data_IF_007565314442
#
_entry.id   IF_007565314442
#
_cell.length_a   1.000
_cell.length_b   1.000
_cell.length_c   1.000
_cell.angle_alpha   90.00
_cell.angle_beta   90.00
_cell.angle_gamma   90.00
#
_symmetry.space_group_name_H-M   'P 1'
#
loop_
_entity.id
_entity.type
_entity.pdbx_description
1 polymer ?
#
# COMPACT_ATOMS: atom_id res chain seq x y z
N UNK A 1 -31.37 10.53 0.67
CA UNK A 1 -30.36 9.63 1.79
C UNK A 1 -28.91 10.69 1.84
N UNK A 2 -28.05 10.29 0.99
CA UNK A 2 -26.39 10.71 0.56
C UNK A 2 -26.35 12.12 0.25
N UNK A 3 -27.12 13.29 0.36
CA UNK A 3 -27.22 14.61 0.00
C UNK A 3 -26.79 14.66 -1.95
N UNK A 4 -26.75 13.47 -1.80
CA UNK A 4 -26.76 13.60 -3.30
C UNK A 4 -27.80 14.61 -4.64
N UNK A 5 -27.59 15.03 -5.49
CA UNK A 5 -28.32 15.67 -6.70
C UNK A 5 -28.80 14.56 -7.49
N UNK A 6 -30.22 13.90 -8.00
CA UNK A 6 -30.57 13.01 -8.49
C UNK A 6 -31.77 13.51 -9.72
N UNK A 7 -31.53 13.42 -10.98
CA UNK A 7 -32.50 13.35 -12.20
C UNK A 7 -32.74 11.84 -12.56
N UNK A 8 -34.40 11.64 -12.16
CA UNK A 8 -34.98 10.39 -12.58
C UNK A 8 -35.63 10.54 -14.02
N UNK A 9 -35.53 9.34 -14.84
CA UNK A 9 -36.45 9.22 -15.79
C UNK A 9 -35.97 9.46 -16.62
N UNK A 10 -34.43 9.69 -16.85
CA UNK A 10 -34.23 9.60 -18.38
C UNK A 10 -34.24 8.91 -19.32
N UNK A 11 -34.55 9.26 -20.37
CA UNK A 11 -34.38 8.20 -21.28
C UNK A 11 -33.20 7.74 -22.03
N UNK A 12 -32.66 6.77 -21.90
CA UNK A 12 -30.95 6.59 -22.06
C UNK A 12 -30.87 6.18 -23.49
N UNK A 13 -31.92 6.65 -24.65
CA UNK A 13 -32.31 6.12 -25.79
C UNK A 13 -32.08 7.42 -26.57
N UNK A 14 -32.53 8.66 -25.80
CA UNK A 14 -32.93 10.28 -26.10
C UNK A 14 -31.48 10.92 -25.76
N UNK A 15 -31.06 11.71 -26.85
CA UNK A 15 -29.99 12.39 -27.05
C UNK A 15 -30.30 13.52 -26.16
N UNK A 16 -31.87 14.21 -26.57
CA UNK A 16 -32.07 15.59 -26.04
C UNK A 16 -31.76 15.09 -24.30
N UNK A 17 -32.74 13.89 -23.97
CA UNK A 17 -33.20 13.97 -22.87
C UNK A 17 -32.02 13.81 -21.63
N UNK A 18 -30.81 13.08 -22.21
CA UNK A 18 -29.25 12.82 -21.73
C UNK A 18 -28.76 14.11 -21.56
N UNK A 19 -28.47 14.96 -22.82
CA UNK A 19 -27.97 16.40 -22.73
C UNK A 19 -28.78 17.46 -21.56
N UNK A 20 -29.93 17.32 -21.15
CA UNK A 20 -30.62 18.25 -20.09
C UNK A 20 -30.46 17.64 -19.23
N UNK A 21 -30.27 16.53 -18.99
CA UNK A 21 -29.97 16.00 -17.32
C UNK A 21 -28.70 15.99 -17.21
N UNK A 22 -27.69 16.33 -18.23
CA UNK A 22 -25.80 16.86 -17.94
C UNK A 22 -25.98 18.38 -17.45
N UNK A 23 -26.58 18.91 -18.15
CA UNK A 23 -26.74 20.57 -18.32
C UNK A 23 -27.56 20.89 -16.87
N UNK A 24 -28.54 20.15 -16.42
CA UNK A 24 -29.25 19.98 -15.48
C UNK A 24 -28.28 20.40 -13.82
N UNK A 25 -27.45 18.83 -14.32
CA UNK A 25 -26.14 17.98 -12.85
C UNK A 25 -25.35 19.14 -13.17
N UNK A 26 -24.63 20.10 -14.18
CA UNK A 26 -23.95 20.73 -14.15
C UNK A 26 -23.92 22.01 -13.42
N UNK A 27 -25.08 22.22 -13.66
CA UNK A 27 -25.77 23.57 -12.64
C UNK A 27 -25.94 23.86 -11.07
N UNK A 28 -25.63 22.07 -10.71
CA UNK A 28 -25.89 22.10 -9.51
C UNK A 28 -24.23 21.55 -8.99
N UNK A 29 -23.69 22.51 -8.05
CA UNK A 29 -22.06 23.05 -7.86
C UNK A 29 -21.83 22.52 -6.20
N UNK A 30 -22.95 22.56 -5.72
CA UNK A 30 -22.92 21.78 -4.00
C UNK A 30 -22.62 20.40 -3.72
N UNK A 31 -23.24 19.80 -4.60
CA UNK A 31 -23.29 18.09 -4.53
C UNK A 31 -23.19 17.02 -5.84
N UNK A 32 -22.27 16.16 -5.65
CA UNK A 32 -22.52 15.13 -6.70
C UNK A 32 -23.84 15.08 -7.37
N UNK A 33 -24.37 14.59 -8.54
CA UNK A 33 -24.85 14.10 -9.45
C UNK A 33 -25.33 12.69 -9.70
N UNK A 34 -25.97 12.24 -9.64
CA UNK A 34 -26.90 10.79 -10.17
C UNK A 34 -27.55 11.10 -11.29
N UNK A 35 -27.09 10.43 -12.44
CA UNK A 35 -28.14 10.29 -13.64
C UNK A 35 -28.96 9.07 -13.39
N UNK A 36 -30.34 8.65 -13.63
CA UNK A 36 -30.84 7.46 -13.59
C UNK A 36 -31.55 7.26 -15.01
N UNK A 37 -30.55 6.83 -15.93
CA UNK A 37 -30.52 6.61 -17.46
C UNK A 37 -31.08 5.19 -17.66
N UNK A 38 -32.43 5.21 -18.08
CA UNK A 38 -33.32 3.93 -18.58
C UNK A 38 -33.06 3.13 -19.54
N UNK A 39 -32.09 2.25 -19.88
CA UNK A 39 -31.61 1.87 -20.97
C UNK A 39 -32.18 0.28 -20.95
N UNK A 40 -31.77 -0.22 -22.49
CA UNK A 40 -32.17 -1.48 -23.20
C UNK A 40 -30.92 -2.25 -22.84
N UNK A 41 -30.28 -3.03 -21.87
CA UNK A 41 -29.12 -4.09 -22.69
C UNK A 41 -29.30 -4.33 -23.99
N UNK A 42 -28.40 -4.32 -24.95
CA UNK A 42 -27.82 -4.69 -26.01
C UNK A 42 -28.72 -4.36 -26.69
N UNK A 43 -29.35 -3.21 -26.52
CA UNK A 43 -29.98 -2.14 -27.87
C UNK A 43 -30.16 -2.65 -29.16
N UNK A 44 -31.17 -2.47 -30.02
CA UNK A 44 -31.31 -3.41 -31.67
C UNK A 44 -30.77 -4.63 -31.70
N UNK A 45 -30.49 -5.53 -30.59
CA UNK A 45 -31.17 -6.84 -30.71
C UNK A 45 -31.86 -7.16 -31.09
N UNK A 46 -32.68 -8.06 -32.01
CA UNK A 46 -33.93 -8.38 -31.82
C UNK A 46 -34.29 -9.45 -30.99
N UNK A 47 -33.53 -10.31 -30.66
CA UNK A 47 -33.49 -11.19 -30.01
C UNK A 47 -32.71 -11.57 -28.68
N UNK A 48 -31.82 -10.32 -28.46
CA UNK A 48 -31.24 -10.69 -27.12
C UNK A 48 -31.44 -9.03 -25.75
N UNK A 49 -32.21 -8.26 -27.19
CA UNK A 49 -32.03 -7.09 -26.15
C UNK A 49 -32.97 -6.86 -24.81
N UNK A 50 -32.11 -6.75 -24.15
CA UNK A 50 -33.34 -6.49 -22.17
C UNK A 50 -33.24 -7.85 -21.60
N UNK A 51 -32.38 -9.16 -22.25
CA UNK A 51 -31.46 -10.23 -22.02
C UNK A 51 -30.70 -10.40 -20.94
N UNK A 52 -30.13 -10.88 -20.01
CA UNK A 52 -29.44 -11.38 -19.73
C UNK A 52 -28.19 -12.02 -20.95
N UNK A 53 -28.58 -12.62 -21.87
CA UNK A 53 -28.19 -13.87 -22.66
C UNK A 53 -27.09 -12.50 -23.51
N UNK A 54 -27.17 -11.23 -23.47
CA UNK A 54 -26.36 -10.19 -23.79
C UNK A 54 -25.22 -9.72 -23.07
N UNK A 55 -24.89 -9.84 -21.74
CA UNK A 55 -24.30 -9.51 -20.83
C UNK A 55 -22.59 -9.49 -21.00
N UNK A 56 -22.73 -11.08 -21.12
CA UNK A 56 -20.89 -11.80 -20.83
C UNK A 56 -20.74 -12.84 -22.29
N UNK A 57 -21.45 -12.46 -23.27
CA UNK A 57 -20.85 -13.77 -24.51
C UNK A 57 -21.13 -12.76 -25.65
N UNK A 58 -20.48 -13.10 -26.89
CA UNK A 58 -20.70 -12.71 -28.43
C UNK A 58 -22.30 -12.91 -28.78
N UNK A 59 -23.04 -11.97 -28.84
CA UNK A 59 -24.37 -12.30 -29.88
C UNK A 59 -24.26 -13.33 -31.05
N UNK A 60 -23.24 -13.65 -31.54
CA UNK A 60 -23.18 -14.97 -32.74
C UNK A 60 -23.29 -14.02 -33.90
N UNK A 61 -23.47 -14.47 -35.36
CA UNK A 61 -23.34 -13.93 -36.28
C UNK A 61 -24.45 -13.61 -36.98
N UNK A 62 -25.27 -15.05 -36.78
CA UNK A 62 -27.01 -14.56 -37.27
C UNK A 62 -27.83 -13.31 -36.26
N UNK A 63 -27.43 -12.97 -35.32
CA UNK A 63 -27.86 -12.03 -34.25
C UNK A 63 -27.44 -10.67 -34.75
N UNK A 64 -25.76 -10.68 -34.95
CA UNK A 64 -24.98 -9.52 -35.04
C UNK A 64 -26.03 -8.94 -36.81
N UNK A 65 -25.98 -9.89 -38.02
CA UNK A 65 -26.77 -9.58 -39.13
C UNK A 65 -27.86 -9.38 -38.64
N UNK A 66 -29.15 -9.28 -37.67
CA UNK A 66 -30.18 -9.38 -37.39
C UNK A 66 -29.94 -8.12 -37.02
N UNK A 67 -29.11 -7.55 -35.87
CA UNK A 67 -28.93 -6.75 -35.03
C UNK A 67 -28.60 -4.97 -36.08
N UNK A 68 -27.86 -5.60 -36.86
CA UNK A 68 -27.24 -4.86 -38.24
C UNK A 68 -28.57 -3.95 -39.06
N UNK A 69 -29.43 -4.96 -39.39
CA UNK A 69 -30.58 -4.57 -40.06
C UNK A 69 -31.73 -3.57 -38.86
N UNK A 70 -31.62 -4.38 -38.01
CA UNK A 70 -32.80 -3.52 -36.96
C UNK A 70 -32.20 -2.03 -36.34
N UNK A 71 -31.03 -1.88 -36.33
CA UNK A 71 -30.46 -0.56 -36.45
C UNK A 71 -30.15 0.37 -37.81
N UNK A 72 -30.43 -0.12 -38.76
CA UNK A 72 -29.92 0.31 -39.70
C UNK A 72 -28.64 0.39 -40.29
N UNK A 73 -27.68 -0.03 -39.56
CA UNK A 73 -26.37 -0.04 -40.05
C UNK A 73 -25.81 -1.08 -41.11
N UNK A 74 -25.83 -0.22 -41.92
CA UNK A 74 -25.33 -1.08 -43.31
C UNK A 74 -24.01 -1.67 -43.67
N UNK A 75 -22.92 -0.54 -42.73
CA UNK A 75 -21.25 -1.28 -43.05
C UNK A 75 -20.86 -2.03 -42.39
N UNK A 76 -19.74 -2.48 -42.60
CA UNK A 76 -19.11 -4.05 -42.49
C UNK A 76 -18.71 -3.76 -41.19
N UNK A 77 -18.13 -5.45 -40.82
CA UNK A 77 -17.43 -5.24 -39.39
C UNK A 77 -16.04 -4.22 -39.25
N UNK A 78 -15.63 -3.65 -38.42
CA UNK A 78 -14.99 -2.60 -38.59
C UNK A 78 -14.61 -1.10 -39.60
N UNK A 79 -15.62 -0.96 -40.42
CA UNK A 79 -15.49 -0.02 -41.20
C UNK A 79 -16.39 0.87 -41.09
N UNK A 80 -16.31 1.61 -40.52
CA UNK A 80 -16.21 3.35 -40.04
C UNK A 80 -16.41 4.42 -41.02
N UNK A 81 -17.47 4.76 -42.03
CA UNK A 81 -17.53 5.95 -42.82
C UNK A 81 -16.85 7.26 -42.33
N UNK A 82 -16.21 7.57 -43.22
CA UNK A 82 -15.53 9.14 -43.08
C UNK A 82 -16.40 10.46 -42.57
N UNK A 83 -17.96 10.28 -43.40
CA UNK A 83 -18.31 11.41 -42.13
C UNK A 83 -18.95 11.20 -40.78
N UNK A 84 -18.81 9.49 -40.48
CA UNK A 84 -19.27 9.42 -39.20
C UNK A 84 -17.72 9.63 -38.22
N UNK A 85 -16.48 9.84 -38.73
CA UNK A 85 -15.32 10.11 -38.22
C UNK A 85 -14.92 11.37 -38.06
N UNK A 86 -15.19 12.20 -39.63
CA UNK A 86 -15.69 13.42 -39.36
C UNK A 86 -16.23 14.39 -38.28
N UNK A 87 -17.45 13.39 -37.76
CA UNK A 87 -18.33 14.15 -36.59
C UNK A 87 -18.09 13.82 -35.14
N UNK A 88 -17.32 12.46 -35.18
CA UNK A 88 -16.47 12.47 -33.89
C UNK A 88 -15.09 12.98 -33.68
N UNK A 89 -14.77 13.22 -34.41
CA UNK A 89 -12.99 13.74 -34.69
C UNK A 89 -12.60 14.73 -33.22
N UNK A 90 -12.62 14.57 -32.09
CA UNK A 90 -12.21 15.70 -30.88
C UNK A 90 -10.75 16.05 -30.86
N UNK A 91 -9.67 15.98 -32.28
CA UNK A 91 -8.67 16.87 -32.38
C UNK A 91 -8.58 17.97 -32.17
N UNK A 92 -9.05 18.46 -33.09
CA UNK A 92 -9.01 20.15 -33.24
C UNK A 92 -9.76 20.81 -31.77
N UNK A 93 -10.67 19.94 -31.59
CA UNK A 93 -11.54 20.86 -30.12
C UNK A 93 -10.62 20.63 -29.14
N UNK A 94 -10.15 19.27 -28.92
CA UNK A 94 -8.94 19.14 -28.10
C UNK A 94 -7.81 19.90 -27.69
N UNK A 95 -7.20 20.07 -28.80
CA UNK A 95 -5.84 21.02 -29.25
C UNK A 95 -6.31 22.64 -28.55
N UNK A 96 -7.62 22.97 -28.94
CA UNK A 96 -8.01 24.21 -28.79
C UNK A 96 -7.76 24.10 -27.03
N UNK A 97 -8.68 23.65 -26.29
CA UNK A 97 -8.88 23.43 -25.35
C UNK A 97 -7.82 23.27 -24.80
N UNK A 98 -6.64 22.50 -24.73
CA UNK A 98 -5.56 22.75 -23.90
C UNK A 98 -4.84 23.70 -24.73
N UNK A 99 -4.64 23.78 -25.41
CA UNK A 99 -3.39 25.54 -26.14
C UNK A 99 -4.31 26.48 -25.09
N UNK A 100 -5.61 26.63 -25.10
CA UNK A 100 -6.00 27.58 -24.21
C UNK A 100 -5.88 27.86 -22.53
N UNK A 101 -5.67 26.26 -22.09
CA UNK A 101 -5.09 25.74 -20.75
C UNK A 101 -4.07 26.33 -20.91
N UNK A 102 -3.01 26.05 -21.97
CA UNK A 102 -1.76 25.61 -21.39
C UNK A 102 -1.37 27.36 -21.71
N UNK A 103 -1.61 28.83 -22.05
CA UNK A 103 -1.69 29.98 -22.14
C UNK A 103 -2.37 30.33 -20.71
N UNK A 104 -3.22 29.94 -20.06
CA UNK A 104 -3.50 30.03 -18.59
C UNK A 104 -2.37 29.62 -18.24
N UNK A 105 -1.75 28.79 -18.04
CA UNK A 105 -0.68 27.88 -17.12
C UNK A 105 0.64 29.09 -17.07
N UNK A 106 0.81 29.45 -18.73
CA UNK A 106 2.22 30.33 -18.72
C UNK A 106 1.63 31.53 -18.04
N UNK A 107 0.60 32.61 -18.32
CA UNK A 107 0.67 33.45 -17.07
C UNK A 107 0.45 33.18 -16.22
N UNK A 108 0.04 32.12 -15.26
CA UNK A 108 0.06 31.50 -14.45
C UNK A 108 1.71 31.24 -13.68
N UNK A 109 2.04 30.52 -14.32
CA UNK A 109 3.54 30.44 -13.81
C UNK A 109 4.68 32.13 -13.88
N UNK A 110 3.97 32.80 -14.47
CA UNK A 110 4.47 34.06 -14.70
C UNK A 110 4.13 35.34 -13.25
N UNK A 111 3.00 35.18 -13.09
CA UNK A 111 2.09 35.33 -11.62
C UNK A 111 2.93 35.09 -10.11
N UNK A 112 3.08 33.53 -10.02
CA UNK A 112 3.49 32.52 -9.22
C UNK A 112 4.49 31.47 -9.78
N UNK A 113 5.89 32.03 -9.84
CA UNK A 113 6.57 30.64 -10.62
C UNK A 113 6.80 30.09 -9.18
N UNK A 114 6.63 30.30 -8.11
CA UNK A 114 7.24 29.13 -7.37
C UNK A 114 6.03 27.75 -7.28
N UNK A 115 5.00 28.56 -7.32
CA UNK A 115 3.49 27.41 -7.40
C UNK A 115 3.47 26.74 -8.88
N UNK A 116 3.64 27.49 -9.69
CA UNK A 116 3.82 26.89 -10.70
C UNK A 116 4.73 25.30 -10.86
N UNK A 117 5.85 25.52 -10.44
CA UNK A 117 6.85 25.09 -10.35
C UNK A 117 6.57 23.35 -9.26
N UNK A 118 6.03 24.43 -8.29
CA UNK A 118 5.29 22.92 -7.17
C UNK A 118 4.49 22.44 -8.03
N UNK A 119 3.17 22.68 -9.04
CA UNK A 119 2.15 22.14 -9.93
C UNK A 119 2.86 21.43 -10.78
N UNK A 120 4.32 21.92 -11.28
CA UNK A 120 4.28 20.54 -12.82
C UNK A 120 4.79 19.96 -11.95
N UNK A 121 5.91 20.06 -10.74
CA UNK A 121 6.82 18.96 -9.91
C UNK A 121 5.61 17.70 -9.55
N UNK A 122 4.60 18.17 -8.93
CA UNK A 122 3.70 17.56 -8.41
C UNK A 122 2.89 16.83 -9.29
N UNK A 123 2.55 17.06 -10.54
CA UNK A 123 1.67 16.72 -11.77
C UNK A 123 2.31 14.84 -12.13
N UNK A 124 4.24 15.71 -12.02
CA UNK A 124 4.85 14.61 -13.00
C UNK A 124 5.44 13.90 -11.86
N UNK A 125 5.13 13.85 -10.37
CA UNK A 125 5.10 12.82 -9.52
C UNK A 125 7.02 13.18 -8.92
N UNK A 126 7.27 13.84 -9.40
CA UNK A 126 8.22 14.13 -8.88
C UNK A 126 8.62 14.33 -7.43
N UNK A 127 9.96 14.15 -6.82
CA UNK A 127 9.90 14.74 -5.25
C UNK A 127 10.72 16.10 -5.18
N UNK A 128 10.93 16.55 -4.25
CA UNK A 128 11.85 17.78 -4.14
C UNK A 128 12.76 17.64 -3.95
N UNK A 129 14.02 18.67 -4.80
CA UNK A 129 15.46 18.34 -5.22
C UNK A 129 16.26 17.77 -4.43
N UNK A 130 15.63 18.37 -2.52
CA UNK A 130 16.56 18.20 -1.55
C UNK A 130 16.20 16.97 -0.28
N UNK A 131 15.10 15.92 -1.43
CA UNK A 131 14.18 14.87 -0.53
C UNK A 131 15.50 14.40 -0.15
N UNK A 132 16.69 13.28 -1.03
CA UNK A 132 17.20 12.34 -0.59
C UNK A 132 18.50 12.54 0.45
N UNK A 133 18.60 14.07 0.86
CA UNK A 133 19.77 14.59 1.85
C UNK A 133 18.53 14.64 3.37
N UNK A 134 17.81 15.28 3.33
CA UNK A 134 17.26 15.34 4.19
C UNK A 134 16.21 13.75 5.03
N UNK A 135 16.21 13.12 3.68
CA UNK A 135 15.40 11.61 4.60
C UNK A 135 16.79 10.75 4.97
N UNK A 136 18.13 11.40 4.49
CA UNK A 136 19.18 10.40 4.88
C UNK A 136 19.81 11.13 6.50
N UNK A 137 19.65 12.15 6.13
CA UNK A 137 19.77 13.07 7.70
C UNK A 137 18.76 12.70 8.52
N UNK A 138 17.46 12.71 8.47
CA UNK A 138 16.41 12.12 9.37
C UNK A 138 16.80 10.74 10.00
N UNK A 139 17.13 9.48 9.14
CA UNK A 139 17.61 8.40 9.01
C UNK A 139 18.64 8.08 10.27
N UNK A 140 19.62 9.11 9.51
CA UNK A 140 21.07 9.03 10.10
C UNK A 140 20.72 9.27 12.14
N UNK A 141 19.89 10.87 12.05
CA UNK A 141 19.05 11.16 13.87
C UNK A 141 19.07 10.31 14.48
N UNK A 142 17.72 8.83 13.64
CA UNK A 142 17.52 7.96 14.53
C UNK A 142 18.15 7.35 15.21
N UNK A 143 19.24 6.85 13.96
CA UNK A 143 20.05 5.96 14.32
C UNK A 143 20.95 6.42 15.74
N UNK A 144 21.36 7.86 15.69
CA UNK A 144 22.28 7.89 16.49
C UNK A 144 21.82 8.65 17.91
N UNK A 145 20.39 8.25 17.74
CA UNK A 145 19.53 8.75 18.83
C UNK A 145 18.76 7.78 19.21
N UNK A 146 18.82 6.56 20.40
CA UNK A 146 18.07 5.60 20.16
C UNK A 146 16.85 5.68 21.31
N UNK A 147 15.51 5.34 20.76
CA UNK A 147 14.17 5.45 21.51
C UNK A 147 13.12 3.91 21.53
N UNK A 148 13.01 3.50 22.58
CA UNK A 148 12.07 2.40 22.58
C UNK A 148 10.56 3.05 22.35
N UNK A 149 9.95 3.14 20.93
CA UNK A 149 8.98 3.19 20.80
C UNK A 149 8.69 2.11 19.72
N UNK A 150 6.97 2.53 19.61
CA UNK A 150 5.94 1.68 19.02
C UNK A 150 6.24 1.72 17.62
N UNK A 151 6.52 1.06 16.41
CA UNK A 151 6.77 1.46 15.17
C UNK A 151 5.52 2.51 14.70
N UNK A 152 4.35 2.40 15.06
CA UNK A 152 3.16 3.08 14.85
C UNK A 152 3.96 4.77 15.45
N UNK A 153 4.05 5.10 15.98
CA UNK A 153 4.35 6.43 16.87
C UNK A 153 6.10 6.79 15.98
N UNK A 154 6.55 5.98 15.42
CA UNK A 154 7.82 6.14 14.72
C UNK A 154 7.00 6.21 13.06
N UNK A 155 6.15 5.99 12.62
CA UNK A 155 5.72 5.99 11.42
C UNK A 155 5.49 7.76 11.63
N UNK A 156 4.28 7.98 13.16
CA UNK A 156 4.04 9.67 13.04
C UNK A 156 5.14 10.84 12.95
N UNK A 157 6.44 9.79 13.72
CA UNK A 157 7.47 10.71 13.35
C UNK A 157 7.90 11.22 12.18
N UNK A 158 8.16 10.07 11.43
CA UNK A 158 8.39 10.11 9.99
C UNK A 158 7.03 10.94 8.74
N UNK A 159 5.64 11.06 9.26
CA UNK A 159 4.96 11.30 8.65
C UNK A 159 4.95 13.10 9.34
N UNK A 160 5.84 13.75 10.60
CA UNK A 160 6.22 14.84 11.10
C UNK A 160 7.52 15.29 10.16
N UNK A 161 8.34 14.46 9.71
CA UNK A 161 9.58 14.79 9.39
C UNK A 161 9.21 15.33 7.85
N UNK A 162 7.99 14.70 7.42
CA UNK A 162 8.18 14.30 5.63
C UNK A 162 7.07 15.08 5.14
N UNK A 163 6.23 15.55 5.89
CA UNK A 163 4.86 16.26 5.57
C UNK A 163 5.55 17.97 5.83
N UNK A 164 6.69 18.24 6.13
CA UNK A 164 6.94 19.44 5.97
C UNK A 164 7.89 19.51 4.68
N UNK A 165 8.13 18.50 4.08
CA UNK A 165 9.03 18.33 2.89
C UNK A 165 8.00 18.38 1.47
N UNK A 166 7.12 17.35 1.98
CA UNK A 166 6.03 17.24 0.67
C UNK A 166 4.71 17.59 0.75
N UNK A 167 4.07 18.65 0.53
CA UNK A 167 3.00 19.11 0.28
C UNK A 167 2.29 18.80 -0.75
N UNK A 168 2.62 17.88 -1.33
CA UNK A 168 1.92 16.58 -2.07
C UNK A 168 0.97 15.65 -1.56
N UNK A 169 1.53 15.50 0.28
CA UNK A 169 0.88 14.52 0.76
C UNK A 169 -0.81 14.53 0.68
N UNK A 170 -1.62 13.65 0.68
CA UNK A 170 -2.91 13.48 0.78
C UNK A 170 -3.58 12.47 1.72
N UNK A 171 -3.52 12.27 2.92
CA UNK A 171 -3.48 11.48 3.93
C UNK A 171 -4.96 11.03 4.58
N UNK A 172 -5.27 10.01 5.48
CA UNK A 172 -6.10 9.90 6.17
C UNK A 172 -6.26 8.65 6.77
N UNK A 173 -7.49 8.36 7.70
CA UNK A 173 -7.56 7.01 8.48
C UNK A 173 -9.11 7.12 8.37
N UNK A 174 -9.43 5.41 8.37
CA UNK A 174 -10.84 5.24 8.27
C UNK A 174 -11.12 5.15 9.57
N UNK A 175 -11.59 6.50 10.33
CA UNK A 175 -11.71 6.80 11.79
C UNK A 175 -10.81 6.05 13.07
N UNK A 176 -9.79 5.87 12.75
CA UNK A 176 -8.96 5.39 13.70
C UNK A 176 -7.47 6.10 13.62
N UNK A 177 -7.53 7.48 13.29
CA UNK A 177 -6.75 8.15 13.58
C UNK A 177 -5.34 8.52 15.54
N UNK A 178 -5.83 8.49 15.70
CA UNK A 178 -5.58 8.45 17.31
C UNK A 178 -4.81 6.98 17.58
N UNK A 179 -5.61 6.39 17.07
CA UNK A 179 -4.83 4.60 17.06
C UNK A 179 -3.44 4.31 15.91
N UNK A 180 -3.72 4.93 14.70
CA UNK A 180 -2.59 4.63 13.89
C UNK A 180 -1.57 5.70 13.70
N UNK A 181 -2.10 7.13 14.36
CA UNK A 181 -1.50 8.06 14.57
C UNK A 181 -0.96 8.79 13.12
N UNK A 182 -1.82 9.17 12.42
CA UNK A 182 -1.68 9.59 11.40
C UNK A 182 -1.70 10.81 11.11
N UNK A 183 -1.69 11.65 12.08
CA UNK A 183 -1.80 13.30 11.89
C UNK A 183 -0.63 13.62 12.33
N UNK A 184 0.10 14.62 12.07
CA UNK A 184 0.93 15.50 11.99
C UNK A 184 0.53 17.05 11.98
N UNK A 185 1.78 17.58 12.91
CA UNK A 185 1.28 18.87 12.77
C UNK A 185 0.98 19.66 12.35
N UNK A 186 0.87 19.66 10.91
CA UNK A 186 0.31 20.53 9.87
C UNK A 186 -0.57 19.62 9.19
N UNK A 187 -1.17 18.32 9.91
CA UNK A 187 -2.63 18.04 9.40
C UNK A 187 -3.98 18.91 9.40
N UNK A 188 -4.57 19.18 8.17
CA UNK A 188 -5.58 20.11 7.50
C UNK A 188 -6.73 19.09 7.34
N UNK A 189 -7.55 19.12 7.70
CA UNK A 189 -8.83 18.26 7.49
C UNK A 189 -9.92 19.04 6.20
N UNK A 190 -9.67 18.30 5.06
CA UNK A 190 -10.50 18.87 3.98
C UNK A 190 -11.68 19.32 3.97
N UNK A 191 -12.54 18.34 4.81
CA UNK A 191 -13.73 18.78 5.41
C UNK A 191 -13.84 20.24 6.14
N UNK A 192 -13.01 20.99 6.61
CA UNK A 192 -12.61 22.18 7.33
C UNK A 192 -11.82 23.02 6.60
N UNK A 193 -11.08 22.89 5.69
CA UNK A 193 -10.67 23.64 4.74
C UNK A 193 -10.35 22.70 3.44
N UNK A 194 -10.96 23.49 2.54
CA UNK A 194 -10.32 22.49 0.96
C UNK A 194 -9.27 22.17 0.71
N UNK A 195 -8.39 23.27 1.45
CA UNK A 195 -7.19 23.48 0.50
C UNK A 195 -6.34 22.42 1.53
N UNK A 196 -6.66 21.93 2.33
CA UNK A 196 -6.10 20.85 3.98
C UNK A 196 -5.31 19.34 3.12
N UNK A 197 -5.04 18.49 3.78
CA UNK A 197 -4.08 17.40 3.36
C UNK A 197 -4.63 16.35 3.69
N UNK A 198 -5.50 16.02 4.73
CA UNK A 198 -6.19 14.98 5.33
C UNK A 198 -7.37 14.65 5.35
N UNK A 199 -8.26 13.74 5.13
CA UNK A 199 -9.08 13.65 4.94
C UNK A 199 -9.54 11.92 6.21
N UNK A 200 -10.60 12.83 6.47
CA UNK A 200 -11.69 12.07 7.67
C UNK A 200 -12.08 11.17 6.44
N UNK A 201 -12.10 9.68 6.86
CA UNK A 201 -12.30 8.58 5.59
C UNK A 201 -13.97 8.08 6.67
N UNK A 202 -13.93 7.60 7.93
CA UNK A 202 -15.19 6.96 8.96
C UNK A 202 -14.52 6.07 8.40
N UNK A 203 -15.42 4.92 8.83
CA UNK A 203 -15.46 3.06 9.19
C UNK A 203 -15.78 3.09 7.94
N UNK A 204 -14.41 2.87 6.68
CA UNK A 204 -15.00 2.93 5.73
C UNK A 204 -13.81 2.43 4.46
N UNK A 205 -13.09 0.96 5.39
CA UNK A 205 -11.47 0.79 4.73
C UNK A 205 -11.48 0.74 2.95
N UNK A 206 -12.46 -0.16 2.47
CA UNK A 206 -12.47 -0.55 1.07
C UNK A 206 -13.05 1.17 0.51
N UNK A 207 -13.57 1.47 0.57
CA UNK A 207 -13.95 2.98 0.42
C UNK A 207 -12.77 3.96 0.32
N UNK A 208 -12.30 4.15 1.26
CA UNK A 208 -10.88 4.93 1.42
C UNK A 208 -9.79 4.47 0.25
N UNK A 209 -9.64 3.12 0.15
CA UNK A 209 -8.22 2.36 -0.27
C UNK A 209 -8.56 2.54 -1.84
N UNK A 210 -9.64 2.40 -2.23
CA UNK A 210 -10.35 2.57 -3.53
C UNK A 210 -9.99 4.45 -4.05
N UNK A 211 -10.49 5.05 -3.27
CA UNK A 211 -11.08 6.70 -3.12
C UNK A 211 -8.84 7.27 -3.21
N UNK A 212 -7.64 6.55 -2.78
CA UNK A 212 -6.58 6.90 -2.45
C UNK A 212 -5.77 6.55 -3.89
N UNK A 213 -6.57 5.15 -4.14
CA UNK A 213 -6.32 4.78 -5.90
C UNK A 213 -6.69 6.07 -6.70
N UNK A 214 -7.99 6.41 -6.37
CA UNK A 214 -8.19 7.54 -7.74
C UNK A 214 -7.45 8.71 -7.53
N UNK A 215 -7.20 9.50 -6.15
CA UNK A 215 -6.34 10.18 -6.12
C UNK A 215 -4.97 9.97 -6.39
N UNK A 216 -3.93 9.08 -6.39
CA UNK A 216 -2.99 8.73 -7.27
C UNK A 216 -2.71 8.61 -8.95
N UNK A 217 -3.93 7.73 -9.03
CA UNK A 217 -4.17 8.01 -11.05
C UNK A 217 -4.58 9.52 -11.08
N UNK A 218 -5.31 10.44 -10.39
CA UNK A 218 -5.58 12.04 -10.95
C UNK A 218 -3.87 12.42 -10.77
N UNK A 219 -2.83 12.07 -10.24
CA UNK A 219 -1.68 13.14 -10.71
C UNK A 219 -1.86 14.22 -9.25
N UNK A 220 -1.18 14.67 -8.85
CA UNK A 220 -0.66 15.99 -7.93
C UNK A 220 -0.54 15.59 -6.53
N UNK A 221 -0.59 14.46 -6.28
CA UNK A 221 -0.97 14.18 -4.56
C UNK A 221 -0.25 12.56 -4.60
N UNK A 222 0.65 12.48 -3.48
CA UNK A 222 0.94 11.21 -2.66
C UNK A 222 -0.25 11.11 -1.70
N UNK A 223 -0.89 10.09 -1.92
CA UNK A 223 -1.80 9.68 -0.84
C UNK A 223 -1.51 8.76 -0.08
N UNK A 224 -2.11 8.97 1.62
CA UNK A 224 -1.99 7.87 2.23
C UNK A 224 -3.30 7.59 2.86
N UNK A 225 -3.05 5.91 3.55
CA UNK A 225 -4.21 5.61 4.17
C UNK A 225 -4.25 4.64 5.13
N UNK A 226 -4.75 4.76 6.36
CA UNK A 226 -4.48 3.98 7.35
C UNK A 226 -6.03 3.32 7.47
N UNK A 227 -5.44 1.63 8.77
CA UNK A 227 -6.81 1.31 9.47
C UNK A 227 -5.55 0.08 10.24
N UNK A 228 -6.20 -0.54 10.96
CA UNK A 228 -5.66 -1.68 11.49
C UNK A 228 -5.23 -2.68 10.48
N UNK A 229 -4.02 -3.28 10.56
CA UNK A 229 -3.87 -4.43 9.70
C UNK A 229 -4.68 -5.77 9.28
N UNK A 230 -5.65 -6.14 10.86
CA UNK A 230 -6.46 -6.88 10.30
C UNK A 230 -7.97 -6.66 8.96
N UNK A 231 -7.95 -5.53 8.90
CA UNK A 231 -8.77 -4.45 8.50
C UNK A 231 -8.41 -4.21 6.78
N UNK A 232 -7.24 -4.66 6.64
CA UNK A 232 -6.95 -4.78 5.04
C UNK A 232 -7.93 -5.78 4.46
N UNK A 233 -8.62 -6.82 5.31
CA UNK A 233 -9.36 -7.81 4.28
C UNK A 233 -10.73 -7.04 4.13
N UNK A 234 -10.91 -6.13 4.42
CA UNK A 234 -12.45 -5.50 4.07
C UNK A 234 -11.64 -4.09 2.82
N UNK A 235 -10.33 -3.80 2.38
CA UNK A 235 -9.82 -3.31 1.74
C UNK A 235 -9.24 -3.97 0.08
N UNK A 236 -9.13 -5.39 0.98
CA UNK A 236 -8.70 -6.18 -0.09
C UNK A 236 -8.06 -6.14 -1.29
N UNK A 237 -9.09 -6.01 -2.16
CA UNK A 237 -9.32 -6.03 -3.39
C UNK A 237 -8.97 -4.89 -3.94
N UNK A 238 -9.42 -3.41 -3.48
CA UNK A 238 -8.74 -1.78 -3.80
C UNK A 238 -6.85 -2.27 -3.40
N UNK A 239 -6.74 -2.77 -2.78
CA UNK A 239 -5.13 -3.12 -2.15
C UNK A 239 -4.48 -3.38 -3.35
N UNK A 240 -5.14 -4.85 -4.02
CA UNK A 240 -4.64 -5.76 -5.58
C UNK A 240 -4.34 -4.48 -6.55
N UNK A 241 -5.77 -3.84 -6.51
CA UNK A 241 -5.89 -3.22 -7.64
C UNK A 241 -4.58 -1.63 -8.20
N UNK A 242 -4.77 -1.34 -6.76
CA UNK A 242 -3.32 -0.47 -6.26
C UNK A 242 -1.96 -1.52 -7.38
N UNK A 243 -1.33 -2.46 -6.51
CA UNK A 243 -0.52 -3.80 -7.26
C UNK A 243 -0.33 -3.40 -8.62
N UNK A 244 -1.80 -3.70 -8.95
CA UNK A 244 -2.48 -3.67 -10.71
C UNK A 244 -1.98 -2.66 -11.59
N UNK A 245 -2.14 -1.79 -10.51
CA UNK A 245 -2.06 -0.63 -11.81
C UNK A 245 -1.21 0.37 -11.85
N UNK A 246 0.08 -0.10 -10.67
CA UNK A 246 1.42 -0.02 -10.46
C UNK A 246 1.42 1.72 -10.08
N UNK A 247 0.50 1.91 -9.39
CA UNK A 247 0.28 3.38 -8.44
C UNK A 247 1.09 3.23 -7.30
N UNK A 248 1.64 4.38 -7.50
CA UNK A 248 2.41 5.37 -6.20
C UNK A 248 0.85 5.15 -5.00
N UNK A 249 0.79 4.59 -3.60
CA UNK A 249 0.03 4.75 -2.87
C UNK A 249 0.71 3.90 -1.73
N UNK A 250 0.28 4.80 -0.35
CA UNK A 250 1.02 4.48 0.59
C UNK A 250 -0.20 3.60 1.47
N UNK A 251 0.07 2.23 2.71
CA UNK A 251 -0.83 2.09 3.20
C UNK A 251 -0.25 1.56 5.00
N UNK A 252 -1.07 2.72 5.69
CA UNK A 252 -0.37 2.88 6.57
C UNK A 252 -1.29 1.37 7.75
N UNK A 253 -1.00 0.25 8.25
CA UNK A 253 -1.41 -0.78 8.94
C UNK A 253 -0.66 -0.69 10.54
N UNK A 254 -1.64 -0.65 11.09
CA UNK A 254 -0.90 -0.23 12.39
C UNK A 254 -1.84 -2.00 13.62
N UNK A 255 -1.00 -2.20 14.96
CA UNK A 255 -1.51 -3.21 15.35
C UNK A 255 -1.30 -4.48 14.59
N UNK A 256 -0.33 -4.62 14.52
CA UNK A 256 0.21 -6.01 13.30
C UNK A 256 0.17 -7.35 14.12
N UNK A 257 -0.11 -7.52 15.11
CA UNK A 257 0.10 -9.10 15.80
C UNK A 257 -0.69 -9.25 17.17
N UNK A 258 -0.52 -10.33 17.51
CA UNK A 258 -1.01 -10.68 18.92
C UNK A 258 -0.05 -9.51 19.72
N UNK A 259 0.84 -8.53 19.58
CA UNK A 259 0.90 -7.77 20.43
C UNK A 259 0.09 -6.66 20.73
N UNK A 260 -0.61 -6.90 20.02
CA UNK A 260 -1.96 -5.49 19.91
C UNK A 260 -2.85 -5.96 21.79
N UNK A 261 -2.85 -7.41 21.74
CA UNK A 261 -3.80 -7.75 23.35
C UNK A 261 -4.98 -8.02 24.07
N UNK A 262 -5.81 -6.87 24.08
CA UNK A 262 -6.94 -7.18 24.95
C UNK A 262 -8.10 -7.59 23.76
N UNK A 263 -8.06 -6.90 22.54
CA UNK A 263 -8.97 -6.91 21.27
C UNK A 263 -9.04 -8.43 21.03
N UNK A 264 -8.11 -9.05 21.27
CA UNK A 264 -8.44 -10.23 20.64
C UNK A 264 -8.27 -11.15 19.37
N UNK A 265 -8.89 -12.11 19.11
CA UNK A 265 -8.76 -13.20 17.67
C UNK A 265 -9.55 -12.37 16.53
N UNK A 266 -10.12 -11.86 16.86
CA UNK A 266 -10.95 -10.36 15.86
C UNK A 266 -10.22 -9.34 15.24
N UNK A 267 -9.05 -8.97 16.08
CA UNK A 267 -8.36 -7.82 15.60
C UNK A 267 -7.11 -8.11 15.54
N UNK A 268 -6.22 -9.48 16.10
CA UNK A 268 -4.80 -9.64 16.26
C UNK A 268 -4.65 -10.55 14.43
N UNK A 269 -3.99 -9.89 13.83
CA UNK A 269 -3.33 -10.24 12.55
C UNK A 269 -2.46 -11.91 12.85
N UNK A 270 -3.27 -12.63 11.87
CA UNK A 270 -2.10 -13.77 11.74
C UNK A 270 -1.49 -14.31 10.79
N UNK A 271 -2.15 -14.29 8.84
CA UNK A 271 -1.98 -14.43 8.14
C UNK A 271 -1.67 -12.94 7.24
N UNK A 272 -2.62 -12.20 7.56
CA UNK A 272 -2.48 -10.85 6.54
C UNK A 272 -1.16 -10.66 6.01
N UNK A 273 0.14 -10.76 6.74
CA UNK A 273 1.80 -9.62 6.04
C UNK A 273 1.46 -11.43 4.75
N UNK A 274 1.41 -12.45 5.59
CA UNK A 274 1.59 -13.61 3.95
C UNK A 274 0.48 -12.99 2.92
N UNK A 275 -0.67 -12.78 2.99
CA UNK A 275 -1.43 -12.15 2.06
C UNK A 275 -1.04 -11.27 1.24
N UNK A 276 -0.38 -10.17 2.08
CA UNK A 276 0.44 -8.64 1.63
C UNK A 276 1.39 -9.63 0.45
N UNK A 277 2.35 -10.41 1.36
CA UNK A 277 3.75 -10.27 0.62
C UNK A 277 3.27 -11.71 -0.55
N UNK A 278 2.75 -12.32 -1.17
CA UNK A 278 2.13 -13.19 -1.77
C UNK A 278 1.61 -12.48 -2.73
N UNK A 279 1.15 -11.14 -2.90
CA UNK A 279 0.53 -10.68 -4.19
C UNK A 279 1.51 -9.67 -4.82
N UNK A 280 1.34 -9.68 -6.31
CA UNK A 280 1.86 -9.73 -7.16
C UNK A 280 2.63 -7.97 -7.22
N UNK A 281 3.77 -7.45 -6.88
CA UNK A 281 4.28 -6.25 -7.53
C UNK A 281 3.12 -5.14 -6.11
N UNK A 282 3.20 -6.02 -4.83
CA UNK A 282 3.19 -5.30 -3.27
C UNK A 282 4.91 -5.33 -2.98
N UNK A 283 4.26 -3.87 -2.38
CA UNK A 283 5.97 -4.20 -1.65
C UNK A 283 4.90 -3.86 0.16
N UNK A 284 5.90 -4.82 0.75
CA UNK A 284 5.47 -5.22 2.24
C UNK A 284 6.11 -5.11 3.45
N UNK A 285 6.33 -3.60 4.26
CA UNK A 285 7.10 -3.19 5.26
C UNK A 285 7.08 -3.73 6.82
N UNK A 286 8.02 -4.80 7.48
CA UNK A 286 7.54 -4.83 8.68
C UNK A 286 8.91 -4.46 9.76
N UNK A 287 9.15 -3.26 9.88
CA UNK A 287 10.70 -2.58 10.36
C UNK A 287 10.38 -3.03 11.80
N UNK A 288 11.50 -2.97 12.39
CA UNK A 288 11.78 -3.85 14.10
C UNK A 288 12.30 -2.54 15.16
N UNK A 289 12.01 -1.35 14.38
CA UNK A 289 12.80 -0.39 14.98
C UNK A 289 12.00 0.80 14.73
N UNK A 290 12.12 2.38 14.75
CA UNK A 290 12.09 3.61 14.71
C UNK A 290 13.05 3.74 13.06
N UNK A 291 14.07 3.28 12.77
CA UNK A 291 15.25 3.57 11.89
C UNK A 291 14.44 2.72 10.70
N UNK A 292 14.25 1.58 10.53
CA UNK A 292 13.63 0.89 9.83
C UNK A 292 12.21 1.03 9.68
N UNK A 293 11.42 1.77 10.40
CA UNK A 293 10.00 2.38 10.07
C UNK A 293 11.04 3.95 9.53
N UNK A 294 11.68 4.62 9.26
CA UNK A 294 12.12 5.56 8.80
C UNK A 294 12.12 4.99 6.93
N UNK A 295 12.83 3.75 7.01
CA UNK A 295 13.58 4.24 6.03
C UNK A 295 12.01 2.97 5.06
N UNK A 296 11.15 2.72 5.77
CA UNK A 296 10.13 1.79 4.89
C UNK A 296 9.52 3.05 4.61
N UNK A 297 8.93 4.27 5.31
CA UNK A 297 8.64 5.52 4.68
C UNK A 297 9.00 6.00 3.23
N UNK A 298 10.17 6.04 3.45
CA UNK A 298 11.50 6.78 2.25
C UNK A 298 11.14 6.00 1.27
N UNK A 299 11.63 4.27 1.25
CA UNK A 299 10.98 3.60 0.36
C UNK A 299 9.69 3.85 -0.42
N UNK A 300 8.59 4.08 0.59
CA UNK A 300 7.23 3.88 -0.10
C UNK A 300 7.06 5.30 -0.55
N UNK A 301 7.87 6.13 -0.10
CA UNK A 301 7.36 7.71 -0.84
C UNK A 301 8.28 7.68 -2.20
N UNK A 302 9.29 6.81 -2.17
CA UNK A 302 10.05 6.69 -4.15
C UNK A 302 9.95 5.82 -4.47
N UNK A 303 8.80 5.32 -4.35
CA UNK A 303 8.51 4.03 -5.50
C UNK A 303 7.33 4.72 -5.80
N UNK A 304 7.62 4.78 -7.10
CA UNK A 304 6.78 5.09 -8.15
C UNK A 304 6.10 4.35 -9.22
N UNK A 305 6.18 2.97 -8.71
CA UNK A 305 5.92 2.04 -9.99
C UNK A 305 4.40 0.92 -9.18
N UNK A 306 4.25 1.09 -7.61
CA UNK A 306 3.35 0.16 -7.20
C UNK A 306 2.85 0.72 -5.81
N UNK A 307 2.38 -0.01 -4.70
CA UNK A 307 2.03 0.70 -3.44
C UNK A 307 3.24 -0.25 -2.62
N UNK A 308 3.01 0.52 -1.40
CA UNK A 308 3.55 0.20 -0.30
C UNK A 308 2.62 -0.40 1.15
N UNK A 309 2.57 -1.27 1.95
CA UNK A 309 2.26 -1.92 2.87
C UNK A 309 3.33 -1.64 4.06
N UNK A 310 2.50 -0.82 5.15
CA UNK A 310 3.77 -0.13 6.26
C UNK A 310 3.24 -1.33 7.38
N UNK A 311 3.76 -1.57 7.91
CA UNK A 311 2.97 -2.78 9.15
C UNK A 311 3.53 -2.74 10.25
N UNK A 312 2.49 -2.15 11.21
CA UNK A 312 3.53 -1.13 12.86
C UNK A 312 2.83 -1.80 13.73
N UNK A 313 3.77 -1.72 14.82
CA UNK A 313 2.89 -2.41 16.18
C UNK A 313 2.39 -1.08 16.72
N UNK A 314 1.26 -1.80 17.67
CA UNK A 314 1.14 -1.23 18.60
C UNK A 314 1.91 -0.77 20.24
N UNK A 315 2.71 -2.10 20.67
CA UNK A 315 4.07 -1.96 21.73
C UNK A 315 4.90 -1.18 20.76
N UNK A 316 6.02 -0.92 22.43
CA UNK A 316 7.13 -0.71 21.67
C UNK A 316 8.15 -1.07 21.72
N UNK A 317 9.24 -0.94 20.47
CA UNK A 317 10.61 -1.76 19.92
C UNK A 317 11.75 -1.33 20.44
N UNK A 318 12.52 -2.15 20.98
CA UNK A 318 13.56 -1.36 20.97
C UNK A 318 14.55 -1.50 19.85
N UNK A 319 15.17 -0.17 19.79
CA UNK A 319 16.44 0.11 18.92
C UNK A 319 17.49 -0.38 18.59
N UNK A 320 17.63 -0.99 17.44
CA UNK A 320 18.79 -2.25 16.94
C UNK A 320 20.31 -0.90 16.82
N UNK A 321 21.24 -1.47 17.06
CA UNK A 321 22.93 -0.94 16.75
C UNK A 321 22.96 -1.29 15.17
N UNK A 322 23.42 -0.36 14.67
CA UNK A 322 23.80 -0.31 13.35
C UNK A 322 25.14 -0.08 13.30
N UNK A 323 26.40 -0.64 12.03
CA UNK A 323 27.01 0.08 11.38
C UNK A 323 26.44 1.31 9.92
N UNK A 324 27.17 2.00 9.92
CA UNK A 324 26.75 2.45 8.17
C UNK A 324 26.50 2.22 6.78
N UNK A 325 26.82 0.33 7.29
CA UNK A 325 26.83 -0.45 5.97
C UNK A 325 25.31 -1.15 6.50
N UNK A 326 24.96 -1.54 7.53
CA UNK A 326 23.61 -2.34 8.02
C UNK A 326 22.87 -1.45 7.73
N UNK A 327 22.92 -0.07 8.16
CA UNK A 327 21.94 1.28 8.11
C UNK A 327 21.75 1.52 6.50
N UNK A 328 22.89 1.29 5.54
CA UNK A 328 22.33 1.23 4.43
C UNK A 328 21.66 0.09 3.48
N UNK A 329 21.83 -0.97 3.81
CA UNK A 329 21.41 -2.19 4.17
C UNK A 329 19.90 -2.96 3.96
N UNK A 330 19.09 -2.06 5.57
CA UNK A 330 17.71 -1.79 5.75
C UNK A 330 16.88 -1.70 4.63
N UNK A 331 17.29 -0.48 3.23
CA UNK A 331 16.70 -0.62 2.10
C UNK A 331 16.81 -1.67 1.21
N UNK A 332 17.43 -2.81 1.57
CA UNK A 332 17.59 -4.10 0.46
C UNK A 332 17.02 -5.11 1.01
N UNK A 333 15.81 -4.93 2.21
CA UNK A 333 14.60 -5.38 2.60
C UNK A 333 15.24 -6.33 3.64
N UNK A 334 16.64 -7.21 3.56
CA UNK A 334 16.99 -8.07 4.43
C UNK A 334 18.68 -8.68 4.54
N UNK A 335 19.02 -7.84 5.86
CA UNK A 335 20.33 -7.88 6.34
C UNK A 335 21.02 -8.62 7.22
N UNK A 336 22.06 -8.78 7.54
CA UNK A 336 22.92 -9.11 8.62
C UNK A 336 22.91 -8.18 9.74
N UNK A 337 22.46 -8.62 10.50
CA UNK A 337 22.45 -7.60 12.08
C UNK A 337 23.21 -7.18 12.69
N UNK A 338 23.35 -9.31 13.21
CA UNK A 338 23.99 -9.71 13.88
C UNK A 338 24.91 -10.72 13.68
N UNK A 339 26.28 -11.18 13.83
CA UNK A 339 27.25 -11.84 13.14
C UNK A 339 28.15 -12.75 13.85
N UNK A 340 28.59 -13.67 12.80
CA UNK A 340 29.85 -14.65 14.08
C UNK A 340 30.71 -14.46 12.66
N UNK A 341 32.30 -14.69 13.92
CA UNK A 341 33.27 -15.00 12.86
C UNK A 341 33.14 -16.44 11.94
N UNK A 342 33.57 -16.36 10.44
CA UNK A 342 33.38 -17.31 9.72
C UNK A 342 32.15 -17.64 9.59
N UNK A 343 32.14 -19.10 9.06
CA UNK A 343 30.20 -19.25 8.08
C UNK A 343 29.43 -19.86 9.75
N UNK A 344 28.07 -19.18 9.54
CA UNK A 344 27.45 -19.49 10.70
C UNK A 344 27.21 -21.01 10.74
N UNK A 345 26.45 -21.51 11.74
CA UNK A 345 25.93 -23.04 11.64
C UNK A 345 24.50 -22.76 12.17
N UNK A 346 24.03 -21.73 12.34
CA UNK A 346 22.41 -21.09 12.58
C UNK A 346 22.33 -19.94 12.31
N UNK A 347 21.17 -19.05 11.13
CA UNK A 347 20.93 -18.05 10.74
C UNK A 347 19.03 -18.01 11.61
N UNK A 348 19.47 -16.87 12.30
CA UNK A 348 17.52 -16.48 12.54
C UNK A 348 17.26 -15.64 12.15
N UNK A 349 16.24 -15.82 11.17
CA UNK A 349 15.69 -14.77 10.05
C UNK A 349 14.24 -14.00 11.17
N UNK A 350 14.10 -12.73 11.22
CA UNK A 350 13.06 -12.34 12.16
C UNK A 350 12.92 -10.58 11.53
N UNK A 351 11.56 -10.32 11.91
CA UNK A 351 11.31 -9.09 11.26
C UNK A 351 10.34 -7.96 12.60
N UNK A 352 10.37 -7.51 12.01
CA UNK A 352 9.40 -6.42 13.26
C UNK A 352 9.97 -7.01 14.51
N UNK A 353 8.96 -6.71 15.53
CA UNK A 353 8.80 -6.47 17.13
C UNK A 353 9.45 -8.13 17.38
N UNK A 354 10.25 -8.83 16.43
CA UNK A 354 10.66 -10.36 17.04
C UNK A 354 12.13 -10.38 16.52
N UNK A 355 12.34 -9.20 15.81
CA UNK A 355 14.21 -9.30 16.06
C UNK A 355 14.74 -8.61 17.21
N UNK A 356 13.49 -8.31 18.66
CA UNK A 356 14.46 -8.04 19.78
C UNK A 356 14.70 -9.33 20.11
N UNK A 357 13.31 -10.52 20.42
CA UNK A 357 13.64 -11.90 20.75
C UNK A 357 14.79 -12.62 19.96
N UNK A 358 14.99 -12.47 18.35
CA UNK A 358 15.68 -13.22 17.77
C UNK A 358 17.15 -12.71 18.36
N UNK A 359 17.49 -11.19 18.70
CA UNK A 359 19.17 -11.16 19.08
C UNK A 359 19.12 -11.79 20.67
N UNK A 360 17.82 -11.45 21.58
CA UNK A 360 18.20 -12.09 22.67
C UNK A 360 18.77 -13.95 22.68
N UNK A 361 18.09 -14.30 21.73
CA UNK A 361 18.04 -15.95 21.20
C UNK A 361 19.75 -16.13 20.82
N UNK A 362 19.95 -15.19 19.90
CA UNK A 362 21.66 -14.96 19.78
C UNK A 362 22.40 -14.47 20.37
N UNK A 363 22.32 -13.69 21.66
CA UNK A 363 23.24 -13.19 22.71
C UNK A 363 23.23 -14.69 23.54
N UNK A 364 22.66 -15.22 23.64
CA UNK A 364 22.31 -16.50 24.75
C UNK A 364 23.45 -17.77 24.51
N UNK A 365 22.95 -18.13 22.65
CA UNK A 365 23.67 -19.35 21.88
C UNK A 365 25.28 -18.49 21.99
N UNK A 366 25.52 -17.40 21.10
CA UNK A 366 26.48 -16.77 21.33
C UNK A 366 27.58 -16.88 22.11
N UNK A 367 26.99 -16.63 23.68
CA UNK A 367 27.59 -16.56 24.91
C UNK A 367 27.74 -18.52 25.86
N UNK A 368 27.36 -19.22 24.72
CA UNK A 368 27.64 -20.86 24.72
C UNK A 368 28.39 -21.01 23.63
N UNK A 369 29.20 -20.57 23.23
CA UNK A 369 30.24 -20.05 21.76
C UNK A 369 29.26 -21.17 20.65
N UNK A 370 28.19 -21.18 20.08
CA UNK A 370 27.71 -21.54 18.84
C UNK A 370 27.86 -20.11 17.98
N UNK A 371 27.93 -20.52 16.72
CA UNK A 371 27.82 -19.81 15.41
C UNK A 371 26.66 -18.94 14.76
N UNK A 372 26.12 -18.14 15.40
CA UNK A 372 25.18 -17.55 15.12
C UNK A 372 24.89 -16.56 14.55
N UNK A 373 23.47 -16.23 13.41
CA UNK A 373 23.58 -14.66 12.61
C UNK A 373 22.53 -14.37 13.04
N UNK A 374 21.78 -13.50 13.15
CA UNK A 374 20.90 -12.51 12.66
C UNK A 374 20.74 -11.77 11.75
N UNK A 375 19.42 -12.27 11.05
CA UNK A 375 18.99 -10.88 9.91
C UNK A 375 17.72 -10.62 10.22
N UNK A 376 17.75 -9.08 10.18
CA UNK A 376 16.79 -8.57 9.74
C UNK A 376 16.07 -8.84 8.25
N UNK A 377 14.90 -9.05 8.56
CA UNK A 377 13.90 -9.07 6.99
C UNK A 377 13.05 -8.31 6.73
N UNK A 378 12.95 -6.93 7.22
CA UNK A 378 11.75 -6.09 7.08
C UNK A 378 11.09 -6.12 5.89
N UNK A 379 11.46 -6.41 4.45
CA UNK A 379 10.93 -6.21 2.98
C UNK A 379 11.23 -7.91 2.35
N UNK A 380 10.18 -8.41 2.46
CA UNK A 380 10.88 -9.71 1.95
C UNK A 380 10.96 -9.56 0.06
N UNK A 381 9.86 -8.72 -0.21
CA UNK A 381 9.72 -8.42 -2.10
C UNK A 381 11.02 -7.29 -2.15
N UNK A 382 11.26 -6.34 -1.33
CA UNK A 382 12.93 -5.43 -1.43
C UNK A 382 13.94 -6.77 -1.50
N UNK A 383 14.25 -7.90 -0.51
CA UNK A 383 15.23 -8.67 -0.45
C UNK A 383 15.29 -9.67 -1.55
N UNK A 384 13.89 -10.28 -2.33
CA UNK A 384 14.15 -11.09 -2.93
C UNK A 384 14.41 -9.99 -4.52
N UNK A 385 14.06 -9.17 -4.73
CA UNK A 385 14.56 -8.32 -5.90
C UNK A 385 16.59 -7.79 -5.97
N UNK A 386 16.66 -8.52 -4.87
CA UNK A 386 18.50 -8.11 -4.87
C UNK A 386 18.70 -9.41 -5.70
N UNK A 387 20.09 -8.86 -6.11
CA UNK A 387 20.90 -9.71 -6.73
C UNK A 387 21.08 -11.03 -5.93
N UNK A 388 21.93 -11.97 -6.87
CA UNK A 388 21.79 -13.28 -5.99
C UNK A 388 23.11 -13.12 -4.75
N UNK A 389 24.22 -12.57 -6.09
CA UNK A 389 25.20 -12.42 -5.08
C UNK A 389 24.84 -11.78 -3.59
N UNK A 390 24.38 -10.71 -3.31
CA UNK A 390 23.67 -10.78 -1.93
C UNK A 390 22.99 -11.54 -1.39
N UNK A 391 21.86 -11.69 -1.83
CA UNK A 391 21.20 -12.63 -1.55
C UNK A 391 21.69 -13.80 -0.69
N UNK A 392 22.84 -14.26 -1.35
CA UNK A 392 23.53 -15.48 -0.64
C UNK A 392 24.47 -14.78 0.27
N UNK A 393 24.94 -13.53 0.51
CA UNK A 393 26.04 -12.88 1.38
C UNK A 393 24.92 -13.43 2.84
N UNK A 394 24.00 -12.75 2.79
CA UNK A 394 22.91 -13.13 3.76
C UNK A 394 21.97 -14.06 4.01
N UNK A 395 21.65 -14.89 3.30
CA UNK A 395 21.19 -16.31 3.41
C UNK A 395 22.60 -17.41 3.06
N UNK A 396 23.70 -17.75 3.28
CA UNK A 396 23.62 -18.55 2.63
C UNK A 396 23.51 -19.68 2.18
N UNK A 397 23.42 -20.46 0.89
CA UNK A 397 23.08 -21.75 0.70
C UNK A 397 23.43 -22.98 1.48
N UNK A 398 24.44 -23.13 2.13
CA UNK A 398 25.37 -24.14 2.53
C UNK A 398 24.97 -24.16 4.05
N UNK A 399 24.53 -22.93 4.77
CA UNK A 399 23.63 -23.09 5.45
C UNK A 399 22.29 -23.16 5.91
N UNK A 400 22.15 -24.71 5.82
CA UNK A 400 20.08 -24.93 6.02
C UNK A 400 19.83 -25.13 7.53
N UNK A 401 20.51 -24.82 8.78
CA UNK A 401 20.18 -25.09 9.78
C UNK A 401 19.37 -23.14 10.17
N UNK A 402 17.88 -23.30 9.86
CA UNK A 402 17.82 -21.35 9.74
C UNK A 402 16.32 -21.78 11.15
N UNK A 403 16.33 -20.66 11.68
CA UNK A 403 14.69 -20.38 12.41
C UNK A 403 14.44 -19.30 11.91
N UNK A 404 13.24 -18.89 11.63
CA UNK A 404 12.08 -18.12 10.87
C UNK A 404 11.88 -17.59 12.95
N UNK A 405 11.34 -15.96 12.84
CA UNK A 405 10.39 -15.90 14.08
C UNK A 405 9.63 -14.45 13.91
N UNK A 406 8.45 -14.81 13.92
CA UNK A 406 7.54 -14.02 13.27
C UNK A 406 6.00 -13.74 13.78
N UNK A 407 5.45 -13.33 15.04
CA UNK A 407 3.74 -12.93 15.20
C UNK A 407 3.36 -13.34 13.78
N UNK A 408 3.15 -14.38 13.02
CA UNK A 408 2.18 -14.24 11.98
C UNK A 408 2.49 -15.99 11.55
N UNK A 409 1.66 -16.25 10.52
CA UNK A 409 1.10 -17.50 9.80
C UNK A 409 2.81 -18.02 9.47
N UNK A 410 2.77 -19.28 10.12
CA UNK A 410 4.08 -20.12 9.91
C UNK A 410 4.24 -20.17 8.63
N UNK A 411 3.67 -20.75 7.69
CA UNK A 411 3.70 -21.95 6.97
C UNK A 411 4.75 -20.57 5.76
N UNK A 412 4.00 -19.40 5.71
CA UNK A 412 5.03 -18.33 4.99
C UNK A 412 6.62 -18.41 5.41
N UNK A 413 7.29 -18.74 5.79
CA UNK A 413 8.46 -18.96 6.16
C UNK A 413 9.46 -19.96 5.55
N UNK A 414 8.77 -21.24 5.07
CA UNK A 414 9.30 -22.38 4.15
C UNK A 414 10.09 -21.87 3.23
N UNK A 415 9.10 -20.68 2.65
CA UNK A 415 10.28 -19.91 1.54
C UNK A 415 11.50 -19.74 1.95
N UNK A 416 12.05 -19.62 2.90
CA UNK A 416 13.64 -18.59 3.61
C UNK A 416 14.03 -20.10 4.32
N UNK A 417 13.29 -21.03 5.68
CA UNK A 417 14.11 -21.54 6.20
C UNK A 417 14.16 -22.89 5.28
N UNK A 418 13.95 -23.40 4.47
CA UNK A 418 13.16 -24.81 3.55
C UNK A 418 12.55 -25.85 4.42
N UNK A 419 13.17 -26.99 4.29
CA UNK A 419 12.44 -28.30 4.94
C UNK A 419 12.94 -28.67 5.77
N UNK A 420 14.39 -28.13 6.15
CA UNK A 420 15.37 -28.58 7.11
C UNK A 420 15.19 -27.46 8.00
N UNK A 421 15.33 -26.21 8.25
CA UNK A 421 14.33 -25.59 9.46
C UNK A 421 13.57 -25.32 10.00
N UNK A 422 13.43 -24.63 10.80
CA UNK A 422 12.52 -24.46 11.98
C UNK A 422 11.38 -23.01 11.91
N UNK A 423 10.38 -22.93 12.31
CA UNK A 423 9.22 -21.35 12.75
C UNK A 423 8.97 -21.40 13.91
N UNK A 424 9.65 -20.56 14.05
CA UNK A 424 8.43 -19.76 15.61
C UNK A 424 7.66 -18.59 15.02
N UNK A 425 6.44 -19.13 14.86
CA UNK A 425 5.37 -18.46 14.69
C UNK A 425 3.75 -19.09 14.75
N UNK A 426 2.94 -18.15 14.22
CA UNK A 426 1.52 -18.36 14.78
C UNK A 426 1.17 -19.75 13.43
N UNK A 427 0.24 -20.51 14.37
CA UNK A 427 -0.46 -21.47 14.00
C UNK A 427 -2.09 -21.74 13.98
N UNK A 428 -2.65 -21.04 14.69
CA UNK A 428 -3.61 -20.56 15.10
C UNK A 428 -4.23 -19.10 15.44
N UNK A 429 -5.66 -18.52 15.50
CA UNK A 429 -5.75 -17.41 15.49
C UNK A 429 -5.25 -17.19 17.28
N UNK A 430 -5.37 -15.79 17.67
CA UNK A 430 -4.95 -15.24 18.67
C UNK A 430 -6.05 -15.90 19.92
N UNK A 431 -5.52 -15.23 21.02
CA UNK A 431 -6.65 -15.36 22.56
C UNK A 431 -6.90 -13.61 22.65
N UNK A 432 -7.74 -13.16 23.59
CA UNK A 432 -8.13 -12.46 24.38
C UNK A 432 -7.05 -11.98 25.49
N UNK A 433 -6.10 -11.24 25.65
CA UNK A 433 -5.30 -11.30 26.83
C UNK A 433 -4.03 -10.08 26.54
N UNK A 434 -3.73 -9.89 27.96
CA UNK A 434 -2.41 -8.80 27.83
C UNK A 434 -1.49 -9.35 26.93
N UNK A 435 -0.96 -8.43 26.36
CA UNK A 435 0.37 -8.81 24.93
C UNK A 435 1.36 -9.83 25.41
N UNK A 436 1.99 -9.40 26.34
CA UNK A 436 2.81 -10.22 27.47
C UNK A 436 2.70 -11.70 27.49
N UNK A 437 1.30 -12.15 27.63
CA UNK A 437 1.05 -12.86 28.16
C UNK A 437 0.46 -14.00 26.72
N UNK A 438 0.42 -13.41 25.80
CA UNK A 438 0.26 -13.98 24.56
C UNK A 438 1.27 -13.98 24.14
N UNK A 439 2.16 -13.40 24.28
CA UNK A 439 3.60 -13.90 23.75
C UNK A 439 4.18 -15.18 24.49
N UNK A 440 4.11 -15.31 25.63
CA UNK A 440 4.27 -16.02 26.42
C UNK A 440 3.59 -17.52 25.82
N UNK A 441 2.18 -17.03 26.02
CA UNK A 441 1.39 -18.72 25.31
C UNK A 441 1.85 -19.21 23.94
N UNK A 442 2.46 -17.97 23.33
CA UNK A 442 2.39 -18.45 21.63
C UNK A 442 3.85 -18.88 21.51
N UNK A 443 4.53 -18.91 22.68
CA UNK A 443 6.03 -19.19 22.67
C UNK A 443 6.70 -18.38 21.56
N UNK A 444 6.69 -16.99 21.84
CA UNK A 444 7.74 -15.79 21.54
C UNK A 444 8.17 -15.66 22.63
N UNK A 445 8.89 -16.26 23.40
CA UNK A 445 10.16 -16.34 24.48
C UNK A 445 11.97 -16.43 24.21
N UNK A 446 12.34 -16.36 24.38
CA UNK A 446 13.67 -16.43 24.41
C UNK A 446 14.33 -17.70 24.01
N UNK A 447 13.72 -18.05 25.64
CA UNK A 447 13.73 -19.81 26.17
C UNK A 447 13.59 -20.75 24.96
N UNK A 448 12.04 -20.13 24.38
CA UNK A 448 11.49 -20.83 23.26
C UNK A 448 12.19 -21.48 22.13
N UNK A 449 12.88 -19.65 21.56
CA UNK A 449 13.51 -20.11 20.77
C UNK A 449 15.17 -20.34 20.30
N UNK A 450 15.35 -20.39 21.64
CA UNK A 450 16.95 -20.92 22.09
C UNK A 450 16.77 -22.54 21.55
N UNK A 451 15.39 -22.89 22.78
CA UNK A 451 14.97 -24.86 22.25
C UNK A 451 15.45 -24.99 21.21
N UNK A 452 14.34 -24.44 20.19
CA UNK A 452 14.19 -24.74 19.22
C UNK A 452 15.26 -24.81 17.75
N UNK A 453 16.28 -23.48 18.20
CA UNK A 453 17.54 -23.56 17.46
C UNK A 453 18.61 -24.87 18.21
N UNK A 454 18.65 -24.77 19.34
CA UNK A 454 19.06 -26.48 19.82
C UNK A 454 18.98 -27.59 19.26
N UNK A 455 17.54 -27.69 18.69
CA UNK A 455 16.99 -29.09 18.46
C UNK A 455 17.71 -29.38 17.21
N UNK A 456 17.24 -27.92 16.68
CA UNK A 456 17.88 -28.02 15.26
C UNK A 456 19.55 -28.25 14.75
N UNK A 457 20.13 -27.97 15.57
CA UNK A 457 21.94 -28.62 15.88
C UNK A 457 22.21 -29.47 16.12
N UNK A 458 21.13 -30.07 16.75
CA UNK A 458 21.76 -31.26 17.12
C UNK A 458 22.10 -31.55 18.81
#
# INVERSE_FOLDING_TARGET
AYGWHVVRGVDGHDADAIKAAIEEARSVTDKPSLLMCKTVIAFGSPNKAGTHDAHGAPLGDDEVAATRKALGWTHAPFDIPQDIYAQWDAKEAGQAKEQAWNEKFAAYEKAFPELAAEFTRRVNGELPANWAEESKKFIAQLQANPAKIASRKASQNALEAFGKLLPEFLGGSADLAPSNLTMWSGSKSIGDDAAGNYIHYGVREFGMTAITNGIALHGGFLPYSATFLMFVEYARNAVRMASLMKIRNVFVYTHDSIGLGEDGPTHQPVEQLASLRVTPNMSTWRPCDQVESAVAWQYAIERNDGPAALIFSRQNLAQQERTDAQLANIARGGYVLKDCDGTPELILIATGSEVELAVGAYEQLSGEGRKVRVVSMPSTDAFDKQDAAYRESVLPKAVSARVAIEAGISDYWYKYVGLNGDVVGMTTFGESAPAEKLFELFGFTVENVVSKAKALLG
#
